data_IF_260960963321
#
_entry.id   IF_260960963321
#
_cell.length_a   1.000
_cell.length_b   1.000
_cell.length_c   1.000
_cell.angle_alpha   90.00
_cell.angle_beta   90.00
_cell.angle_gamma   90.00
#
_symmetry.space_group_name_H-M   'P 1'
#
loop_
_entity.id
_entity.type
_entity.pdbx_description
1 polymer ?
#
# COMPACT_ATOMS: atom_id res chain seq x y z
N UNK A 1 43.58 -26.61 -25.44
CA UNK A 1 42.72 -26.54 -24.20
C UNK A 1 44.03 -25.69 -22.95
N UNK A 2 44.35 -24.49 -23.18
CA UNK A 2 44.81 -23.85 -21.98
C UNK A 2 43.99 -23.93 -20.54
N UNK A 3 44.49 -24.05 -19.69
CA UNK A 3 44.24 -24.93 -18.11
C UNK A 3 43.73 -23.12 -17.49
N UNK A 4 42.40 -23.00 -17.69
CA UNK A 4 41.68 -21.98 -16.16
C UNK A 4 42.27 -22.61 -15.27
N UNK A 5 42.40 -22.37 -13.95
CA UNK A 5 42.50 -22.22 -12.67
C UNK A 5 41.29 -22.75 -12.61
N UNK A 6 41.29 -23.98 -12.21
CA UNK A 6 39.71 -24.58 -11.64
C UNK A 6 38.46 -23.46 -10.46
N UNK A 7 39.68 -22.79 -9.60
CA UNK A 7 39.15 -21.52 -9.16
C UNK A 7 38.40 -20.52 -9.80
N UNK A 8 38.86 -20.26 -11.43
CA UNK A 8 38.63 -19.19 -11.83
C UNK A 8 37.28 -19.80 -12.65
N UNK A 9 37.37 -20.79 -13.26
CA UNK A 9 36.43 -21.79 -13.55
C UNK A 9 34.76 -21.96 -12.80
N UNK A 10 35.34 -22.05 -11.27
CA UNK A 10 33.93 -22.18 -10.92
C UNK A 10 33.17 -21.03 -10.09
N UNK A 11 33.94 -20.09 -10.11
CA UNK A 11 33.81 -18.43 -9.65
C UNK A 11 32.89 -18.38 -11.22
N UNK A 12 32.80 -18.30 -12.04
CA UNK A 12 32.39 -17.92 -13.54
C UNK A 12 30.45 -18.85 -13.33
N UNK A 13 31.34 -20.35 -12.47
CA UNK A 13 30.09 -21.05 -12.84
C UNK A 13 29.05 -20.27 -11.90
N UNK A 14 29.16 -20.19 -10.57
CA UNK A 14 28.69 -19.70 -9.71
C UNK A 14 27.89 -18.20 -10.17
N UNK A 15 28.32 -17.46 -11.06
CA UNK A 15 27.74 -16.25 -11.76
C UNK A 15 26.86 -16.54 -12.55
N UNK A 16 27.09 -17.69 -13.48
CA UNK A 16 26.27 -18.57 -14.25
C UNK A 16 24.95 -18.85 -13.30
N UNK A 17 24.85 -19.33 -12.29
CA UNK A 17 23.73 -20.47 -11.36
C UNK A 17 23.09 -18.79 -11.01
N UNK A 18 24.01 -17.80 -10.39
CA UNK A 18 23.08 -16.75 -9.62
C UNK A 18 22.00 -16.14 -10.81
N UNK A 19 22.83 -15.54 -12.23
CA UNK A 19 22.10 -15.39 -12.84
C UNK A 19 20.40 -16.49 -13.34
N UNK A 20 20.73 -17.46 -13.13
CA UNK A 20 19.88 -18.63 -13.58
C UNK A 20 18.86 -18.35 -12.56
N UNK A 21 19.00 -18.38 -11.16
CA UNK A 21 18.13 -18.29 -10.02
C UNK A 21 17.31 -17.08 -10.19
N UNK A 22 18.04 -15.98 -10.53
CA UNK A 22 16.93 -14.82 -10.90
C UNK A 22 16.25 -14.92 -12.07
N UNK A 23 16.80 -15.56 -13.10
CA UNK A 23 15.39 -15.54 -13.71
C UNK A 23 14.56 -16.86 -13.66
N UNK A 24 14.70 -17.48 -12.58
CA UNK A 24 13.88 -18.78 -12.46
C UNK A 24 12.64 -17.51 -11.53
N UNK A 25 13.11 -16.94 -10.52
CA UNK A 25 12.53 -16.14 -9.52
C UNK A 25 11.68 -15.17 -10.34
N UNK A 26 12.07 -14.65 -11.40
CA UNK A 26 11.36 -13.85 -12.35
C UNK A 26 10.12 -14.21 -13.15
N UNK A 27 10.25 -15.37 -13.46
CA UNK A 27 9.45 -16.42 -14.06
C UNK A 27 8.35 -16.91 -13.09
N UNK A 28 8.62 -17.05 -11.74
CA UNK A 28 7.38 -17.30 -10.75
C UNK A 28 6.45 -16.27 -10.05
N UNK A 29 7.30 -14.92 -9.67
CA UNK A 29 7.02 -14.13 -9.27
C UNK A 29 5.62 -13.38 -10.04
N UNK A 30 5.72 -13.63 -11.68
CA UNK A 30 5.09 -12.18 -12.25
C UNK A 30 3.83 -13.16 -13.04
N UNK A 31 3.09 -14.63 -12.73
CA UNK A 31 2.14 -15.20 -13.49
C UNK A 31 2.47 -14.90 -14.97
N UNK A 32 3.35 -14.85 -15.37
CA UNK A 32 3.69 -14.93 -16.64
C UNK A 32 2.98 -16.14 -17.22
N UNK A 33 2.34 -17.19 -16.68
CA UNK A 33 2.72 -18.34 -16.56
C UNK A 33 1.48 -18.85 -18.20
N UNK A 34 0.61 -18.33 -18.18
CA UNK A 34 -0.70 -18.73 -19.13
C UNK A 34 0.71 -18.70 -20.58
N UNK A 35 0.96 -18.30 -20.62
CA UNK A 35 2.16 -18.60 -22.11
C UNK A 35 3.29 -19.38 -21.96
N UNK A 36 3.94 -19.34 -20.45
CA UNK A 36 4.92 -20.16 -20.15
C UNK A 36 4.75 -21.61 -20.35
N UNK A 37 5.41 -22.58 -21.18
CA UNK A 37 5.05 -24.05 -21.48
C UNK A 37 5.44 -24.58 -20.18
N UNK A 38 5.23 -25.07 -19.37
CA UNK A 38 5.78 -25.73 -17.99
C UNK A 38 7.14 -26.40 -18.34
N UNK A 39 7.01 -26.88 -19.36
CA UNK A 39 8.66 -27.23 -20.02
C UNK A 39 9.55 -26.49 -20.10
N UNK A 40 9.52 -25.25 -20.35
CA UNK A 40 10.76 -24.39 -20.29
C UNK A 40 11.39 -24.11 -19.00
N UNK A 41 10.31 -24.05 -17.82
CA UNK A 41 10.57 -23.60 -16.66
C UNK A 41 11.24 -24.69 -16.10
N UNK A 42 10.77 -26.12 -16.40
CA UNK A 42 11.30 -27.61 -15.89
C UNK A 42 12.78 -27.29 -16.31
N UNK A 43 13.00 -26.87 -17.19
CA UNK A 43 13.88 -27.26 -18.66
C UNK A 43 15.22 -26.21 -17.56
N UNK A 44 14.59 -25.16 -17.24
CA UNK A 44 15.03 -23.45 -16.36
C UNK A 44 16.01 -24.80 -15.05
N UNK A 45 15.04 -25.27 -14.14
CA UNK A 45 15.51 -25.81 -13.30
C UNK A 45 16.61 -27.02 -13.26
N UNK A 46 15.96 -28.02 -14.30
CA UNK A 46 17.20 -29.14 -14.85
C UNK A 46 18.54 -28.47 -15.13
N UNK A 47 18.37 -27.18 -15.60
CA UNK A 47 19.99 -26.76 -16.22
C UNK A 47 20.62 -26.03 -14.90
N UNK A 48 19.72 -25.52 -13.70
CA UNK A 48 20.52 -24.95 -12.50
C UNK A 48 21.21 -26.17 -11.91
N UNK A 49 20.21 -27.30 -11.63
CA UNK A 49 20.76 -28.72 -10.93
C UNK A 49 21.93 -28.81 -11.49
N UNK A 50 21.99 -29.09 -12.90
CA UNK A 50 23.34 -29.15 -13.95
C UNK A 50 25.03 -28.51 -13.07
N UNK A 51 24.19 -26.99 -13.18
CA UNK A 51 25.21 -26.09 -12.84
C UNK A 51 26.07 -26.51 -11.28
N UNK A 52 24.74 -26.62 -10.48
CA UNK A 52 25.27 -26.88 -8.54
C UNK A 52 26.18 -28.82 -8.78
N UNK A 53 25.33 -29.57 -9.55
CA UNK A 53 26.33 -30.40 -9.78
C UNK A 53 27.63 -30.49 -10.12
N UNK A 54 27.98 -30.17 -11.02
CA UNK A 54 29.01 -28.95 -11.72
C UNK A 54 30.12 -28.57 -11.27
N UNK A 55 29.31 -27.91 -10.19
CA UNK A 55 30.27 -27.14 -9.09
C UNK A 55 30.45 -27.81 -7.82
N UNK A 56 29.81 -28.66 -7.44
CA UNK A 56 29.80 -29.64 -6.93
C UNK A 56 31.06 -30.71 -6.92
N UNK A 57 31.22 -31.00 -8.55
CA UNK A 57 32.23 -31.90 -9.42
C UNK A 57 33.72 -31.37 -9.37
N UNK A 58 33.37 -30.38 -9.43
CA UNK A 58 34.86 -29.34 -9.05
C UNK A 58 35.52 -29.29 -7.76
N UNK A 59 35.95 -30.51 -7.76
CA UNK A 59 36.60 -30.23 -6.41
C UNK A 59 38.22 -29.26 -6.14
N UNK A 60 38.15 -28.77 -4.87
CA UNK A 60 38.47 -26.83 -4.62
C UNK A 60 40.31 -27.63 -4.54
N UNK A 61 40.98 -28.32 -5.29
CA UNK A 61 42.47 -28.01 -5.02
C UNK A 61 43.12 -28.43 -6.12
N UNK A 62 42.81 -29.14 -7.24
CA UNK A 62 43.68 -29.35 -8.21
C UNK A 62 43.62 -28.18 -9.74
N UNK A 63 44.79 -28.50 -9.99
CA UNK A 63 44.60 -27.79 -11.97
C UNK A 63 44.12 -28.91 -12.48
N UNK A 64 43.63 -28.18 -13.65
CA UNK A 64 42.96 -29.07 -14.81
C UNK A 64 44.04 -30.04 -15.68
N UNK A 65 44.43 -30.93 -14.71
CA UNK A 65 45.52 -32.15 -14.98
C UNK A 65 44.67 -33.34 -15.38
N UNK A 66 43.30 -33.51 -14.70
CA UNK A 66 42.84 -34.60 -14.55
C UNK A 66 41.75 -34.89 -15.48
N UNK A 67 41.41 -35.76 -16.93
CA UNK A 67 40.77 -36.22 -17.54
C UNK A 67 39.28 -35.72 -17.54
N UNK A 68 39.48 -36.45 -16.38
CA UNK A 68 37.94 -36.31 -15.74
C UNK A 68 37.55 -34.84 -15.35
N UNK A 69 38.07 -33.87 -15.21
CA UNK A 69 37.82 -32.66 -15.00
C UNK A 69 37.55 -31.52 -16.19
N UNK A 70 38.80 -32.14 -17.29
CA UNK A 70 38.68 -31.66 -18.64
C UNK A 70 36.72 -32.14 -19.52
N UNK A 71 36.56 -33.03 -19.27
CA UNK A 71 35.34 -34.16 -19.66
C UNK A 71 34.16 -33.83 -18.98
N UNK A 72 34.23 -33.34 -17.56
CA UNK A 72 33.66 -32.31 -16.91
C UNK A 72 32.97 -31.49 -17.34
N UNK A 73 34.37 -30.18 -17.81
CA UNK A 73 34.03 -28.62 -18.25
C UNK A 73 33.62 -28.81 -19.74
N UNK A 74 33.92 -29.88 -20.51
CA UNK A 74 33.61 -29.57 -21.60
C UNK A 74 31.70 -30.16 -22.03
N UNK A 75 31.43 -31.27 -21.07
CA UNK A 75 30.00 -31.67 -21.15
C UNK A 75 29.42 -30.40 -20.57
N UNK A 76 29.47 -29.58 -19.66
CA UNK A 76 28.76 -28.40 -19.18
C UNK A 76 29.19 -27.79 -20.22
N UNK A 77 30.20 -27.13 -21.04
CA UNK A 77 30.14 -26.18 -21.68
C UNK A 77 29.25 -26.33 -23.43
N UNK A 78 29.08 -27.64 -23.37
CA UNK A 78 28.18 -28.24 -24.44
C UNK A 78 26.73 -27.56 -23.83
N UNK A 79 26.50 -27.91 -22.98
CA UNK A 79 24.80 -27.76 -22.20
C UNK A 79 24.92 -26.58 -21.88
N UNK A 80 25.79 -25.71 -21.46
CA UNK A 80 25.41 -24.20 -21.70
C UNK A 80 25.46 -23.63 -22.59
N UNK A 81 26.07 -24.25 -24.06
CA UNK A 81 25.49 -23.58 -25.16
C UNK A 81 24.14 -23.76 -25.71
N UNK A 82 23.79 -24.81 -25.57
CA UNK A 82 22.42 -25.58 -25.69
C UNK A 82 21.61 -24.62 -25.36
N UNK A 83 21.49 -24.50 -23.95
CA UNK A 83 20.20 -23.72 -22.91
C UNK A 83 20.38 -22.38 -23.48
N UNK A 84 21.86 -21.86 -24.01
CA UNK A 84 21.63 -20.41 -24.47
C UNK A 84 20.85 -20.50 -25.43
N UNK A 85 21.17 -21.11 -26.29
CA UNK A 85 20.00 -20.95 -27.52
C UNK A 85 19.10 -21.27 -27.29
N UNK A 86 18.55 -22.59 -26.32
CA UNK A 86 17.28 -22.42 -25.87
C UNK A 86 16.27 -21.37 -25.34
N UNK A 87 17.07 -20.93 -24.52
CA UNK A 87 16.80 -19.76 -23.65
C UNK A 87 16.27 -18.60 -24.65
N UNK A 88 17.12 -18.26 -25.75
CA UNK A 88 17.44 -17.18 -26.39
C UNK A 88 15.57 -17.23 -27.01
N UNK A 89 15.17 -18.53 -27.81
CA UNK A 89 14.13 -18.48 -28.31
C UNK A 89 13.06 -18.45 -27.90
N UNK A 90 13.24 -18.56 -26.12
CA UNK A 90 12.00 -18.70 -25.20
C UNK A 90 11.59 -17.50 -24.70
N UNK A 91 12.72 -16.34 -24.70
CA UNK A 91 13.26 -14.96 -24.76
C UNK A 91 12.57 -13.88 -25.60
N UNK A 92 12.98 -14.73 -26.54
CA UNK A 92 12.17 -14.06 -27.88
C UNK A 92 10.20 -14.35 -28.07
N UNK A 93 10.42 -15.31 -27.54
CA UNK A 93 8.62 -16.21 -27.58
C UNK A 93 8.03 -15.21 -26.70
N UNK A 94 8.30 -14.60 -25.39
CA UNK A 94 7.83 -14.14 -24.52
C UNK A 94 7.52 -12.77 -24.58
N UNK A 95 8.44 -12.04 -24.88
CA UNK A 95 7.81 -10.72 -26.02
C UNK A 95 7.10 -10.54 -26.91
N UNK A 96 7.36 -11.53 -27.55
CA UNK A 96 6.11 -11.81 -28.73
C UNK A 96 4.60 -11.94 -28.13
N UNK A 97 4.44 -12.75 -27.13
CA UNK A 97 3.54 -12.86 -26.67
C UNK A 97 3.15 -11.49 -25.97
N UNK A 98 3.65 -11.35 -24.71
CA UNK A 98 3.57 -9.72 -24.06
C UNK A 98 3.45 -8.68 -25.22
N UNK A 99 3.94 -8.65 -26.58
CA UNK A 99 3.89 -7.58 -27.33
C UNK A 99 2.05 -8.07 -28.15
N UNK A 100 2.05 -9.05 -28.24
CA UNK A 100 0.98 -9.22 -28.78
C UNK A 100 -0.85 -9.05 -28.20
N UNK A 101 -0.59 -9.60 -26.36
CA UNK A 101 -1.18 -9.65 -25.64
C UNK A 101 -1.74 -7.79 -25.58
N UNK A 102 -0.30 -6.71 -25.58
CA UNK A 102 -0.23 -5.56 -25.51
C UNK A 102 -1.18 -4.87 -26.36
N UNK A 103 -0.57 -5.23 -27.89
CA UNK A 103 -1.39 -5.02 -29.46
C UNK A 103 -2.73 -5.61 -29.32
N UNK A 104 -2.99 -6.02 -28.86
CA UNK A 104 -5.02 -6.42 -28.00
C UNK A 104 -5.67 -5.15 -27.87
N UNK A 105 -4.85 -4.69 -26.04
CA UNK A 105 -5.45 -3.53 -25.55
C UNK A 105 -5.21 -2.33 -26.49
N UNK A 106 -4.71 -2.23 -27.32
CA UNK A 106 -4.33 -0.77 -28.17
C UNK A 106 -5.46 -0.75 -29.57
N UNK A 107 -6.13 -1.57 -29.93
CA UNK A 107 -7.74 -1.52 -30.29
C UNK A 107 -8.07 -0.68 -29.63
N UNK A 108 -8.33 -0.20 -28.54
CA UNK A 108 -9.21 0.91 -27.88
C UNK A 108 -8.17 2.60 -28.06
N UNK A 109 -8.94 3.05 -29.14
CA UNK A 109 -8.53 4.22 -29.51
C UNK A 109 -8.42 5.85 -28.85
N UNK A 110 -8.78 5.22 -27.57
CA UNK A 110 -8.26 6.30 -26.18
C UNK A 110 -7.32 5.57 -25.74
N UNK A 111 -6.61 4.62 -25.27
CA UNK A 111 -5.35 3.64 -25.35
C UNK A 111 -4.42 4.37 -26.06
N UNK A 112 -4.83 4.37 -27.34
CA UNK A 112 -3.86 4.90 -28.34
C UNK A 112 -3.43 6.42 -28.18
N UNK A 113 -4.52 7.14 -28.21
CA UNK A 113 -4.22 8.57 -27.71
C UNK A 113 -3.18 8.77 -26.80
N UNK A 114 -3.42 8.54 -25.99
CA UNK A 114 -2.56 8.62 -24.19
C UNK A 114 -1.05 7.99 -24.75
N UNK A 115 -0.81 6.69 -24.99
CA UNK A 115 0.62 6.48 -25.42
C UNK A 115 1.26 6.84 -26.80
N UNK A 116 -0.11 8.23 -27.77
CA UNK A 116 0.94 8.41 -29.17
C UNK A 116 1.49 9.65 -28.81
N UNK A 117 1.37 10.10 -27.52
CA UNK A 117 2.16 11.02 -26.67
C UNK A 117 3.90 10.73 -26.56
N UNK A 118 3.86 9.34 -26.48
CA UNK A 118 5.56 8.78 -26.12
C UNK A 118 6.21 8.43 -27.60
N UNK A 119 5.97 9.12 -28.04
CA UNK A 119 6.97 8.52 -29.63
C UNK A 119 7.66 7.58 -29.90
N UNK A 120 6.31 6.63 -29.50
CA UNK A 120 6.45 5.62 -29.94
C UNK A 120 6.25 4.69 -30.98
N UNK A 121 6.62 4.97 -32.33
CA UNK A 121 6.15 4.89 -33.26
C UNK A 121 5.56 3.35 -34.09
N UNK A 122 6.09 2.28 -32.73
CA UNK A 122 5.92 1.46 -33.23
C UNK A 122 6.10 0.30 -32.03
N UNK A 123 4.91 -0.33 -31.25
CA UNK A 123 5.09 -1.00 -29.55
C UNK A 123 5.33 -2.24 -30.27
N UNK A 124 6.01 -3.12 -31.11
CA UNK A 124 6.84 -3.91 -31.09
C UNK A 124 7.90 -4.52 -30.84
N UNK A 125 8.47 -2.68 -30.47
CA UNK A 125 10.24 -2.76 -30.47
C UNK A 125 10.33 -2.37 -28.77
N UNK A 126 9.34 -2.77 -27.57
CA UNK A 126 8.92 -2.75 -26.64
C UNK A 126 9.87 -4.25 -25.69
N UNK A 127 11.57 -3.87 -25.59
CA UNK A 127 12.16 -4.77 -25.22
C UNK A 127 12.77 -4.15 -23.66
N UNK A 128 12.70 -3.33 -23.61
CA UNK A 128 14.02 -3.18 -22.56
C UNK A 128 12.72 -2.02 -20.82
N UNK A 129 13.58 -2.32 -19.87
CA UNK A 129 12.72 -1.88 -18.34
C UNK A 129 12.08 -0.03 -18.54
N UNK A 130 13.25 0.53 -19.20
CA UNK A 130 12.44 1.68 -19.41
C UNK A 130 11.62 2.23 -20.12
N UNK A 131 11.75 1.58 -21.87
CA UNK A 131 9.95 1.64 -22.33
C UNK A 131 8.91 1.16 -21.32
N UNK A 132 9.17 0.01 -20.85
CA UNK A 132 7.93 -0.44 -20.26
C UNK A 132 7.71 0.77 -19.17
N UNK A 133 8.64 1.23 -18.52
CA UNK A 133 8.25 1.59 -17.59
C UNK A 133 7.54 3.27 -17.79
N UNK A 134 8.14 3.79 -18.92
CA UNK A 134 7.51 5.11 -19.69
C UNK A 134 5.92 5.10 -20.14
N UNK A 135 5.85 3.18 -20.55
CA UNK A 135 4.39 3.25 -20.80
C UNK A 135 3.24 3.29 -19.05
N UNK A 136 4.01 2.34 -18.26
CA UNK A 136 3.64 2.07 -17.57
C UNK A 136 3.31 3.82 -16.52
N UNK A 137 4.38 4.70 -16.76
CA UNK A 137 3.58 6.04 -15.90
C UNK A 137 2.49 6.88 -16.95
N UNK A 138 2.41 6.75 -18.51
CA UNK A 138 1.76 7.05 -19.18
C UNK A 138 0.26 6.37 -19.32
N UNK A 139 0.18 5.41 -18.74
CA UNK A 139 -1.33 4.87 -18.96
C UNK A 139 -1.79 4.62 -17.59
N UNK A 140 -0.90 4.57 -15.97
CA UNK A 140 -1.06 3.92 -15.20
C UNK A 140 -0.98 5.16 -13.65
N UNK A 141 -0.41 6.05 -14.23
CA UNK A 141 -0.73 7.66 -13.29
C UNK A 141 -2.01 8.09 -13.20
N UNK A 142 -2.01 8.10 -11.39
CA UNK A 142 -3.45 7.80 -11.78
C UNK A 142 -4.12 9.15 -11.26
N UNK A 143 -5.23 9.53 -12.89
CA UNK A 143 -6.22 10.51 -12.36
C UNK A 143 -7.63 10.25 -12.55
N UNK A 144 -8.32 10.56 -11.28
CA UNK A 144 -9.94 10.15 -11.30
C UNK A 144 -10.55 10.30 -12.90
N UNK A 145 -10.12 11.14 -13.46
CA UNK A 145 -10.43 11.11 -14.78
C UNK A 145 -10.09 10.23 -16.12
N UNK A 146 -8.86 9.55 -15.88
CA UNK A 146 -8.54 8.27 -16.80
C UNK A 146 -9.60 6.88 -16.23
N UNK A 147 -9.69 7.02 -14.89
CA UNK A 147 -10.38 5.22 -14.57
C UNK A 147 -11.79 5.71 -15.40
N UNK A 148 -12.53 6.84 -14.95
CA UNK A 148 -14.05 6.97 -15.64
C UNK A 148 -13.49 6.88 -17.32
N UNK A 149 -12.86 7.11 -17.92
CA UNK A 149 -12.25 7.25 -19.72
C UNK A 149 -12.26 5.88 -19.93
N UNK A 150 -11.79 5.11 -19.37
CA UNK A 150 -10.79 3.65 -19.81
C UNK A 150 -11.80 2.25 -19.29
N UNK A 151 -12.21 2.60 -17.98
CA UNK A 151 -12.84 2.01 -17.01
C UNK A 151 -11.85 1.10 -16.48
N UNK A 152 -12.08 0.67 -15.20
CA UNK A 152 -11.00 -0.29 -14.19
C UNK A 152 -10.64 -1.62 -14.69
N UNK A 153 -11.56 -1.97 -15.46
CA UNK A 153 -11.19 -3.43 -15.66
C UNK A 153 -10.17 -3.58 -17.30
N UNK A 154 -10.29 -2.42 -17.86
CA UNK A 154 -9.20 -2.22 -18.91
C UNK A 154 -7.63 -1.72 -18.38
N UNK A 155 -7.76 -1.05 -17.25
CA UNK A 155 -6.71 -0.81 -16.35
C UNK A 155 -6.07 -1.82 -15.84
N UNK A 156 -6.54 -2.42 -15.15
CA UNK A 156 -5.90 -3.28 -14.73
C UNK A 156 -5.14 -4.42 -15.69
N UNK A 157 -5.93 -4.67 -16.74
CA UNK A 157 -5.42 -5.13 -17.66
C UNK A 157 -4.11 -5.06 -18.09
N UNK A 158 -4.21 -3.35 -18.76
CA UNK A 158 -2.86 -2.87 -18.96
C UNK A 158 -1.89 -2.98 -17.84
N UNK A 159 -2.05 -2.75 -16.78
CA UNK A 159 -1.18 -3.20 -15.84
C UNK A 159 -1.04 -4.43 -15.29
N UNK A 160 -1.58 -5.27 -15.72
CA UNK A 160 -1.44 -6.95 -15.79
C UNK A 160 -0.15 -6.97 -16.92
N UNK A 161 -0.68 -6.30 -18.21
CA UNK A 161 0.21 -6.45 -19.26
C UNK A 161 2.00 -5.81 -19.20
N UNK A 162 1.26 -4.54 -19.17
CA UNK A 162 2.75 -3.79 -18.33
C UNK A 162 4.04 -4.58 -17.29
N UNK A 163 3.15 -5.41 -16.35
CA UNK A 163 3.84 -5.75 -15.75
C UNK A 163 4.73 -7.11 -16.26
N UNK A 164 4.05 -7.30 -17.19
CA UNK A 164 4.58 -8.61 -17.68
C UNK A 164 5.68 -8.13 -18.88
N UNK A 165 5.36 -7.59 -19.60
CA UNK A 165 6.88 -6.61 -20.16
C UNK A 165 7.75 -6.18 -19.53
N UNK A 166 7.77 -5.92 -17.90
CA UNK A 166 9.02 -5.24 -17.18
C UNK A 166 9.44 -6.50 -17.10
N UNK A 167 8.60 -7.51 -16.55
CA UNK A 167 9.64 -8.64 -15.84
C UNK A 167 10.10 -9.60 -17.38
N UNK A 168 9.35 -9.66 -18.36
CA UNK A 168 10.55 -10.36 -19.78
C UNK A 168 11.70 -9.15 -20.12
N UNK A 169 11.76 -8.05 -19.84
CA UNK A 169 12.92 -6.89 -19.88
C UNK A 169 14.09 -7.03 -18.92
N UNK A 170 13.69 -7.47 -17.61
CA UNK A 170 14.75 -7.76 -16.73
C UNK A 170 14.87 -9.27 -16.69
N UNK A 171 14.40 -10.31 -17.76
CA UNK A 171 14.63 -11.98 -17.65
C UNK A 171 15.62 -11.29 -18.92
N UNK A 172 15.55 -10.47 -19.85
CA UNK A 172 16.38 -9.89 -20.83
C UNK A 172 17.81 -9.80 -20.57
N UNK A 173 17.26 -8.81 -19.40
CA UNK A 173 18.47 -8.38 -18.91
C UNK A 173 19.41 -9.37 -17.90
N UNK A 174 18.95 -10.29 -17.36
CA UNK A 174 20.08 -11.24 -16.72
C UNK A 174 20.56 -11.99 -17.54
N UNK A 175 19.80 -12.54 -18.81
CA UNK A 175 20.21 -13.31 -19.73
C UNK A 175 20.98 -13.02 -20.37
N UNK A 176 21.16 -11.78 -20.98
CA UNK A 176 22.00 -10.61 -21.24
C UNK A 176 23.47 -10.53 -20.54
N UNK A 177 23.49 -10.28 -19.40
CA UNK A 177 24.72 -10.84 -18.57
C UNK A 177 25.01 -12.28 -18.84
N UNK A 178 24.34 -13.22 -18.49
CA UNK A 178 24.69 -14.99 -18.99
C UNK A 178 25.71 -15.19 -20.21
N UNK A 179 24.74 -14.29 -21.43
CA UNK A 179 25.11 -14.46 -22.85
C UNK A 179 26.93 -13.66 -22.92
N UNK A 180 27.06 -12.99 -21.80
CA UNK A 180 27.89 -12.12 -21.90
C UNK A 180 29.42 -13.34 -21.30
N UNK A 181 29.17 -13.93 -20.04
CA UNK A 181 29.56 -14.50 -19.26
C UNK A 181 30.36 -15.85 -19.82
N UNK A 182 29.19 -16.64 -21.03
CA UNK A 182 29.62 -17.61 -21.97
C UNK A 182 30.38 -16.83 -22.94
N UNK A 183 30.22 -15.99 -23.64
CA UNK A 183 30.95 -15.39 -24.60
C UNK A 183 32.66 -15.35 -24.49
N UNK A 184 32.79 -15.34 -22.83
CA UNK A 184 33.87 -14.46 -22.19
C UNK A 184 34.85 -16.51 -21.69
N UNK A 185 33.77 -17.34 -22.00
CA UNK A 185 34.02 -18.52 -21.73
C UNK A 185 35.05 -19.26 -23.18
N UNK A 186 33.91 -18.50 -24.29
CA UNK A 186 34.34 -19.22 -25.82
C UNK A 186 35.67 -18.51 -25.96
N UNK A 187 35.72 -17.16 -26.53
CA UNK A 187 36.84 -16.31 -26.85
C UNK A 187 38.15 -16.14 -26.54
N UNK A 188 38.41 -17.04 -25.09
CA UNK A 188 39.73 -17.36 -24.69
C UNK A 188 40.72 -18.35 -25.07
N UNK A 189 40.01 -18.75 -26.53
CA UNK A 189 40.77 -19.45 -27.32
C UNK A 189 41.64 -18.94 -28.47
N UNK A 190 42.06 -17.71 -28.86
CA UNK A 190 42.74 -17.08 -30.54
C UNK A 190 43.19 -15.86 -29.73
N UNK A 191 44.59 -15.71 -28.84
CA UNK A 191 45.36 -14.55 -28.32
C UNK A 191 46.37 -14.73 -27.36
N UNK A 192 47.30 -14.73 -28.62
CA UNK A 192 49.00 -14.53 -27.53
C UNK A 192 49.61 -13.72 -26.38
N UNK A 193 48.81 -12.18 -26.48
CA UNK A 193 48.60 -11.08 -26.08
C UNK A 193 48.78 -11.21 -24.43
N UNK A 194 48.07 -12.49 -23.95
CA UNK A 194 46.95 -12.05 -22.38
C UNK A 194 47.88 -12.06 -21.50
N UNK A 195 49.05 -12.35 -21.74
CA UNK A 195 50.59 -12.14 -20.45
C UNK A 195 50.10 -10.55 -19.67
N UNK A 196 50.21 -9.79 -20.44
CA UNK A 196 50.48 -8.75 -19.52
C UNK A 196 49.46 -8.13 -19.59
N UNK A 197 48.22 -8.23 -19.94
CA UNK A 197 46.84 -7.35 -20.10
C UNK A 197 45.83 -8.69 -18.94
N UNK A 198 46.23 -10.08 -18.37
CA UNK A 198 46.03 -10.40 -17.49
C UNK A 198 46.59 -10.11 -16.14
N UNK A 199 48.01 -9.80 -16.25
CA UNK A 199 48.79 -8.80 -14.87
C UNK A 199 47.93 -7.31 -14.85
N UNK A 200 47.69 -6.75 -15.94
CA UNK A 200 46.17 -5.47 -15.30
C UNK A 200 44.87 -6.08 -14.90
N UNK A 201 44.54 -7.17 -15.75
CA UNK A 201 43.24 -7.49 -14.79
C UNK A 201 43.18 -7.51 -13.74
N UNK A 202 44.50 -8.86 -13.64
CA UNK A 202 44.20 -9.36 -12.17
C UNK A 202 44.27 -8.20 -10.91
N UNK A 203 45.44 -7.24 -11.25
CA UNK A 203 45.31 -5.75 -10.49
C UNK A 203 44.19 -5.18 -10.40
N UNK A 204 43.34 -5.45 -11.91
CA UNK A 204 42.20 -4.31 -11.86
C UNK A 204 41.06 -5.17 -10.73
N UNK A 205 40.91 -6.48 -10.86
CA UNK A 205 40.15 -7.46 -10.57
C UNK A 205 40.00 -7.36 -8.97
N UNK A 206 41.66 -7.89 -8.07
CA UNK A 206 41.64 -7.06 -6.57
C UNK A 206 41.20 -5.96 -6.42
N UNK A 207 41.27 -5.35 -7.23
CA UNK A 207 40.80 -3.55 -6.44
C UNK A 207 39.40 -3.65 -6.53
N UNK A 208 38.49 -4.32 -8.10
CA UNK A 208 36.97 -4.82 -7.88
C UNK A 208 36.99 -5.52 -6.82
N UNK A 209 37.62 -6.43 -5.75
CA UNK A 209 36.98 -7.22 -5.11
C UNK A 209 37.15 -6.31 -3.80
N UNK A 210 38.47 -5.70 -3.84
CA UNK A 210 37.86 -4.97 -2.33
C UNK A 210 37.39 -4.03 -2.16
N UNK A 211 36.58 -3.11 -3.41
CA UNK A 211 35.28 -2.45 -3.31
C UNK A 211 33.94 -3.25 -3.02
N UNK A 212 34.35 -4.28 -3.67
CA UNK A 212 32.91 -5.01 -3.24
C UNK A 212 32.97 -5.52 -2.03
N UNK A 213 33.97 -5.76 -1.19
CA UNK A 213 33.99 -6.19 0.20
C UNK A 213 33.75 -5.05 0.95
N UNK A 214 33.94 -3.40 0.48
CA UNK A 214 33.99 -2.49 0.82
C UNK A 214 32.31 -2.60 0.99
N UNK A 215 31.72 -2.20 0.00
CA UNK A 215 30.55 -2.30 -0.07
C UNK A 215 29.56 -3.09 0.37
N UNK A 216 29.76 -4.36 0.70
CA UNK A 216 29.32 -5.47 1.52
C UNK A 216 29.19 -4.91 3.03
N UNK A 217 30.36 -4.48 3.66
CA UNK A 217 30.22 -3.76 4.87
C UNK A 217 29.72 -2.76 5.25
N UNK A 218 29.49 -1.73 3.87
CA UNK A 218 28.70 -0.63 4.06
C UNK A 218 27.04 -0.98 4.05
N UNK A 219 26.84 -2.09 3.36
CA UNK A 219 25.56 -2.85 3.19
C UNK A 219 25.06 -3.15 4.32
N UNK A 220 25.33 -3.90 5.18
CA UNK A 220 25.65 -4.75 6.49
C UNK A 220 25.68 -3.58 7.52
N UNK A 221 26.02 -2.50 7.55
CA UNK A 221 26.28 -1.45 8.32
C UNK A 221 24.48 -0.90 8.39
N UNK A 222 24.14 -0.24 7.12
CA UNK A 222 22.78 0.15 6.63
C UNK A 222 21.95 -0.79 6.77
N UNK A 223 21.72 -2.06 6.91
CA UNK A 223 20.65 -2.86 7.23
C UNK A 223 20.97 -3.18 8.78
N UNK A 224 22.16 -2.79 9.70
CA UNK A 224 22.19 -2.54 10.83
C UNK A 224 21.27 -1.59 10.95
N UNK A 225 21.65 -0.58 10.89
CA UNK A 225 21.39 0.72 11.06
C UNK A 225 19.35 0.47 10.70
N UNK A 226 19.03 -0.07 9.62
CA UNK A 226 17.68 -0.03 9.81
C UNK A 226 16.85 -0.99 9.84
N UNK A 227 17.35 -2.24 10.28
CA UNK A 227 16.90 -2.93 11.61
C UNK A 227 16.44 -1.96 12.88
N UNK A 228 17.40 -0.99 13.29
CA UNK A 228 16.99 -0.30 14.45
C UNK A 228 16.15 0.68 14.15
N UNK A 229 16.47 1.78 13.12
CA UNK A 229 15.42 2.07 13.04
C UNK A 229 13.79 1.67 12.72
N UNK A 230 13.71 0.31 12.35
CA UNK A 230 12.62 -0.70 12.02
C UNK A 230 11.99 -0.79 13.71
N UNK A 231 12.64 -0.53 14.12
CA UNK A 231 12.51 -1.43 15.74
C UNK A 231 11.88 -0.16 16.71
N UNK A 232 12.81 0.88 16.53
CA UNK A 232 12.48 2.33 17.28
C UNK A 232 10.89 3.01 16.85
N UNK A 233 10.64 2.71 15.64
CA UNK A 233 9.27 3.37 14.70
C UNK A 233 8.41 2.32 15.45
N UNK A 234 8.41 1.10 15.64
CA UNK A 234 7.71 -0.17 16.00
C UNK A 234 7.75 0.25 17.39
N UNK A 235 8.13 0.57 18.09
CA UNK A 235 8.15 1.11 19.39
C UNK A 235 7.86 2.20 20.10
N UNK A 236 7.77 3.37 19.55
CA UNK A 236 7.09 4.89 18.94
C UNK A 236 5.54 4.29 18.43
N UNK A 237 5.49 4.18 17.85
CA UNK A 237 3.59 3.16 16.80
C UNK A 237 3.39 2.77 18.36
N UNK A 238 4.14 1.95 19.13
CA UNK A 238 2.92 1.02 20.24
C UNK A 238 2.77 2.33 21.22
N UNK A 239 3.62 2.63 21.37
CA UNK A 239 3.57 4.03 22.29
C UNK A 239 2.47 4.95 21.96
N UNK A 240 2.15 5.50 21.40
CA UNK A 240 1.12 6.29 20.87
C UNK A 240 -0.12 5.27 20.75
N UNK A 241 -0.08 4.60 20.13
CA UNK A 241 -1.15 3.63 20.19
C UNK A 241 -1.95 3.37 21.53
N UNK A 242 -1.21 3.13 22.22
CA UNK A 242 -1.20 2.75 23.51
C UNK A 242 -2.08 4.34 24.34
N UNK A 243 -1.40 4.97 24.45
CA UNK A 243 -1.82 6.90 24.60
C UNK A 243 -2.94 6.96 24.03
N UNK A 244 -3.25 6.54 22.60
CA UNK A 244 -4.55 7.58 21.80
C UNK A 244 -5.56 6.27 22.51
N UNK A 245 -5.17 4.55 22.86
CA UNK A 245 -6.42 3.83 23.51
C UNK A 245 -6.77 4.71 25.07
N UNK A 246 -5.90 4.85 25.64
CA UNK A 246 -6.18 5.21 26.81
C UNK A 246 -6.85 6.58 27.12
N UNK A 247 -6.96 7.86 26.24
CA UNK A 247 -7.51 9.08 25.90
C UNK A 247 -8.87 8.66 25.85
N UNK A 248 -9.08 7.69 24.42
CA UNK A 248 -10.43 6.98 24.00
C UNK A 248 -10.96 6.83 25.17
N UNK A 249 -10.16 5.67 25.84
CA UNK A 249 -11.02 5.34 27.30
C UNK A 249 -11.49 6.16 28.25
N UNK A 250 -10.37 7.21 28.89
CA UNK A 250 -10.89 8.35 29.32
C UNK A 250 -12.15 8.99 28.72
N UNK A 251 -12.36 9.63 27.58
CA UNK A 251 -13.65 10.20 26.98
C UNK A 251 -14.80 9.28 26.79
N UNK A 252 -14.80 8.28 26.42
CA UNK A 252 -15.71 7.37 27.04
C UNK A 252 -16.23 7.55 28.40
N UNK A 253 -15.69 7.24 29.63
CA UNK A 253 -16.03 7.35 30.82
C UNK A 253 -16.46 8.80 31.13
N UNK A 254 -15.74 9.60 30.62
CA UNK A 254 -16.34 11.42 30.85
C UNK A 254 -17.47 11.72 29.71
N UNK A 255 -17.93 11.06 28.84
CA UNK A 255 -19.08 11.04 27.83
C UNK A 255 -20.71 10.15 28.83
N UNK A 256 -20.16 9.38 29.11
CA UNK A 256 -20.96 8.09 29.59
C UNK A 256 -21.44 8.98 31.13
N UNK A 257 -20.63 9.36 31.85
CA UNK A 257 -20.97 10.81 33.06
C UNK A 257 -22.09 11.65 32.87
N UNK A 258 -21.43 12.31 31.26
CA UNK A 258 -22.58 13.52 31.10
C UNK A 258 -23.66 12.77 30.72
N UNK A 259 -23.76 12.23 29.34
CA UNK A 259 -24.95 11.12 29.35
C UNK A 259 -25.88 11.47 30.86
N UNK A 260 -25.31 10.40 31.70
CA UNK A 260 -26.06 10.28 32.60
C UNK A 260 -26.71 11.33 33.89
N UNK A 261 -26.29 12.45 33.49
CA UNK A 261 -26.23 13.74 34.51
C UNK A 261 -27.51 14.35 33.34
N UNK A 262 -26.93 14.61 32.08
CA UNK A 262 -28.16 14.97 31.28
C UNK A 262 -29.14 14.48 31.38
N UNK A 263 -29.43 12.58 31.23
CA UNK A 263 -30.56 11.95 31.26
C UNK A 263 -31.39 12.35 32.83
N UNK A 264 -30.65 12.35 34.08
CA UNK A 264 -31.26 13.01 35.47
C UNK A 264 -31.48 14.04 35.23
N UNK A 265 -31.53 15.37 34.49
CA UNK A 265 -31.94 16.71 34.50
C UNK A 265 -33.00 16.70 33.70
N UNK A 266 -32.79 15.83 32.36
CA UNK A 266 -34.53 15.77 31.83
C UNK A 266 -35.61 15.26 32.64
N UNK A 267 -35.02 14.42 33.55
CA UNK A 267 -35.85 13.55 34.96
C UNK A 267 -36.69 14.72 35.80
N UNK A 268 -35.50 15.59 35.98
CA UNK A 268 -35.83 16.12 37.01
C UNK A 268 -36.83 17.69 36.25
N UNK A 269 -36.27 18.19 35.11
CA UNK A 269 -37.18 19.00 34.80
C UNK A 269 -38.58 18.72 34.28
N UNK A 270 -39.03 17.65 33.89
CA UNK A 270 -40.53 17.10 33.82
C UNK A 270 -41.30 16.96 35.13
N UNK A 271 -39.98 16.73 36.00
CA UNK A 271 -40.93 16.63 37.41
C UNK A 271 -41.15 18.07 37.63
N UNK A 272 -40.40 19.09 37.76
CA UNK A 272 -40.42 20.23 38.05
C UNK A 272 -41.83 20.60 37.10
N UNK A 273 -41.92 20.90 35.78
CA UNK A 273 -42.86 20.97 35.12
C UNK A 273 -44.06 20.18 35.63
N UNK A 274 -44.05 19.18 36.39
CA UNK A 274 -45.58 18.41 36.21
C UNK A 274 -45.61 18.96 37.61
N UNK A 275 -45.15 19.66 38.23
CA UNK A 275 -45.23 20.45 39.92
C UNK A 275 -46.04 21.19 39.50
N UNK A 276 -45.01 22.63 38.83
CA UNK A 276 -45.83 23.59 38.44
C UNK A 276 -47.07 23.46 37.42
N UNK A 277 -47.19 22.30 36.73
CA UNK A 277 -48.75 22.26 36.58
C UNK A 277 -49.82 21.70 37.00
N UNK A 278 -49.16 21.45 38.23
CA UNK A 278 -50.47 20.83 39.41
C UNK A 278 -50.83 22.05 40.29
N UNK A 279 -49.85 23.25 40.69
CA UNK A 279 -49.29 24.17 41.30
C UNK A 279 -50.71 25.72 40.26
N UNK A 280 -50.14 25.65 39.69
CA UNK A 280 -51.13 26.09 38.33
C UNK A 280 -52.93 26.10 38.78
N UNK A 281 -52.72 24.58 38.90
CA UNK A 281 -54.01 23.98 38.82
C UNK A 281 -54.88 24.60 40.36
N UNK A 282 -54.41 24.15 41.36
CA UNK A 282 -54.32 24.77 42.82
C UNK A 282 -55.19 26.55 42.79
N UNK A 283 -53.80 27.00 42.33
CA UNK A 283 -54.02 28.05 42.30
C UNK A 283 -55.17 29.15 41.34
N UNK A 284 -55.75 28.04 39.98
CA UNK A 284 -56.71 28.48 39.23
C UNK A 284 -58.07 27.97 40.32
N UNK A 285 -58.22 27.41 41.09
CA UNK A 285 -58.81 26.75 41.82
C UNK A 285 -59.63 27.83 43.36
N UNK A 286 -58.24 28.08 44.00
CA UNK A 286 -57.92 29.21 44.68
C UNK A 286 -58.94 30.48 44.06
N UNK A 287 -58.44 30.90 43.44
CA UNK A 287 -58.69 32.29 42.28
C UNK A 287 -60.38 31.96 41.86
N UNK A 288 -61.13 31.00 41.56
CA UNK A 288 -62.19 31.06 41.67
C UNK A 288 -63.25 30.77 43.02
N UNK A 289 -62.56 30.39 44.23
CA UNK A 289 -63.09 30.47 45.04
C UNK A 289 -63.06 31.59 45.99
N UNK A 290 -61.98 32.46 45.78
CA UNK A 290 -61.96 33.46 46.03
C UNK A 290 -63.32 34.54 45.53
N UNK A 291 -63.68 34.58 43.79
CA UNK A 291 -64.03 35.29 43.05
C UNK A 291 -65.77 34.24 43.82
N UNK A 292 -65.80 33.34 44.08
CA UNK A 292 -67.28 32.84 44.64
C UNK A 292 -67.69 33.44 46.02
N UNK A 293 -67.00 33.62 46.54
CA UNK A 293 -66.89 34.14 48.33
C UNK A 293 -67.02 35.87 47.71
N UNK A 294 -66.39 36.70 46.91
CA UNK A 294 -66.76 38.14 46.71
C UNK A 294 -67.96 38.31 46.03
N UNK A 295 -68.45 37.42 45.12
CA UNK A 295 -69.94 37.19 44.58
C UNK A 295 -70.91 37.05 45.58
N UNK A 296 -70.64 36.11 46.73
CA UNK A 296 -71.57 35.49 47.70
C UNK A 296 -71.51 36.39 49.01
N UNK A 297 -70.41 37.57 49.04
CA UNK A 297 -70.88 38.88 50.17
C UNK A 297 -71.39 40.03 49.35
N UNK A 298 -71.06 40.40 47.92
CA UNK A 298 -71.98 40.86 47.17
C UNK A 298 -73.16 41.03 47.05
N UNK A 299 -73.64 39.36 47.34
CA UNK A 299 -75.46 39.18 47.57
C UNK A 299 -75.43 39.35 48.70
N UNK A 300 -74.87 39.03 50.04
CA UNK A 300 -75.18 39.17 51.46
C UNK A 300 -75.49 40.20 51.72
N UNK A 301 -74.50 41.09 51.59
CA UNK A 301 -74.46 42.44 52.14
C UNK A 301 -75.37 43.57 51.33
N UNK A 302 -76.63 43.74 51.49
CA UNK A 302 -77.29 44.35 50.50
C UNK A 302 -77.13 46.20 50.88
N UNK A 303 -76.60 46.74 49.51
CA UNK A 303 -76.24 48.24 49.89
C UNK A 303 -77.21 48.93 50.46
N UNK A 304 -78.55 48.38 50.30
CA UNK A 304 -79.80 48.98 50.54
C UNK A 304 -79.51 49.14 52.33
N UNK A 305 -79.19 48.06 53.15
CA UNK A 305 -78.74 48.51 54.29
C UNK A 305 -78.25 49.57 54.54
N UNK A 306 -77.04 49.64 53.85
CA UNK A 306 -76.43 51.06 54.63
C UNK A 306 -76.95 52.09 53.97
N UNK A 307 -77.45 52.31 52.93
CA UNK A 307 -78.26 53.45 52.57
C UNK A 307 -79.42 54.09 53.26
N UNK A 308 -80.15 52.99 53.71
CA UNK A 308 -80.66 53.20 54.67
C UNK A 308 -80.80 53.86 56.10
N UNK A 309 -79.50 52.95 56.67
CA UNK A 309 -78.83 53.77 57.82
C UNK A 309 -78.10 55.57 57.43
N UNK A 310 -77.73 55.76 56.54
CA UNK A 310 -77.19 56.72 56.11
C UNK A 310 -78.26 57.90 55.69
N UNK A 311 -79.99 57.62 55.09
CA UNK A 311 -80.47 58.41 55.18
C UNK A 311 -80.92 59.01 56.46
N UNK A 312 -81.40 57.48 57.35
CA UNK A 312 -81.66 57.86 58.52
C UNK A 312 -80.40 58.61 59.21
N UNK A 313 -79.16 58.74 59.45
CA UNK A 313 -78.18 59.61 59.58
C UNK A 313 -78.57 60.86 59.22
N UNK A 314 -78.68 60.76 58.00
CA UNK A 314 -79.08 62.50 57.47
C UNK A 314 -80.33 62.95 58.27
N UNK A 315 -81.32 62.06 58.19
CA UNK A 315 -82.42 62.94 58.85
C UNK A 315 -82.14 63.55 59.98
N UNK A 316 -81.32 63.02 61.02
CA UNK A 316 -80.77 62.77 62.07
C UNK A 316 -80.08 64.20 62.37
N UNK A 317 -79.25 64.60 61.87
CA UNK A 317 -78.52 65.29 61.16
C UNK A 317 -79.33 66.55 60.77
N UNK A 318 -80.63 66.08 59.98
CA UNK A 318 -81.12 67.76 59.06
C UNK A 318 -81.83 68.33 60.67
N UNK A 319 -82.31 67.01 61.70
CA UNK A 319 -83.41 67.49 62.25
C UNK A 319 -82.72 68.11 63.77
N UNK A 320 -81.38 67.33 63.78
CA UNK A 320 -80.36 68.07 65.08
C UNK A 320 -80.18 69.54 64.84
N UNK A 321 -79.86 70.03 63.51
CA UNK A 321 -79.69 71.26 62.70
C UNK A 321 -80.96 71.98 62.89
N UNK A 322 -82.22 71.78 63.04
CA UNK A 322 -83.39 72.23 63.14
C UNK A 322 -83.54 73.02 64.29
N UNK A 323 -82.80 72.13 65.69
CA UNK A 323 -82.94 72.83 66.85
C UNK A 323 -81.82 73.29 67.40
N UNK A 324 -80.76 73.81 66.18
CA UNK A 324 -79.73 74.38 66.23
C UNK A 324 -79.38 76.08 65.90
N UNK A 325 -80.15 76.43 65.14
CA UNK A 325 -80.79 77.41 64.52
C UNK A 325 -81.73 77.93 65.44
#
# INVERSE_FOLDING_TARGET
>A
MKIRPISKYRQTLFEVYNSIQEICFLLEDVNIIPSANQKDIQFLYKFADNINSTITRLSSNENISHISQRDTISSFNYNLNFFIEKFNVFAEKLFEDVRNEFHFILDSPKITEMIGNLNIDNFTSLTTVEQWGNVYESILEPTESKIDEIGQKKLDLCEKIISKGLAASKIKNEFSVLFNIHQEISLEENNPNQSSINEQLYQTNQNLLKQIENLQQENMKKDQKFRELKAEVKKERNELEEKYENEIEHLRRENDMLSKKYEALLVATDEIEKDLREEKQRSWIFVQQLRDLQDSIADTVPISRFEKSQEKYIKFLEMLQKYTT
#
